data_IF_451018566244
#
_entry.id   IF_451018566244
#
_cell.length_a   1.000
_cell.length_b   1.000
_cell.length_c   1.000
_cell.angle_alpha   90.00
_cell.angle_beta   90.00
_cell.angle_gamma   90.00
#
_symmetry.space_group_name_H-M   'P 1'
#
loop_
_entity.id
_entity.type
_entity.pdbx_description
1 polymer ?
#
# COMPACT_ATOMS: atom_id res chain seq x y z
N UNK A 1 2.93 2.05 -28.83
CA UNK A 1 1.79 2.44 -26.98
C UNK A 1 3.39 2.52 -25.82
N UNK A 2 3.45 3.59 -25.64
CA UNK A 2 4.80 3.42 -24.56
C UNK A 2 4.63 2.26 -23.07
N UNK A 3 5.33 1.85 -22.96
CA UNK A 3 4.93 0.87 -21.46
C UNK A 3 5.88 1.38 -20.42
N UNK A 4 5.34 1.85 -19.15
CA UNK A 4 6.21 2.16 -17.76
C UNK A 4 6.22 0.64 -16.85
N UNK A 5 7.95 0.79 -16.49
CA UNK A 5 8.01 -0.32 -15.69
C UNK A 5 8.35 0.73 -14.43
N UNK A 6 6.86 0.65 -13.62
CA UNK A 6 7.81 1.15 -12.19
C UNK A 6 8.05 0.50 -11.12
N UNK A 7 7.99 -0.59 -11.01
CA UNK A 7 8.96 -1.78 -10.50
C UNK A 7 10.21 -1.47 -10.65
N UNK A 8 10.91 -1.52 -12.29
CA UNK A 8 12.03 -1.16 -12.39
C UNK A 8 12.26 0.15 -11.99
N UNK A 9 12.06 1.18 -12.41
CA UNK A 9 11.86 2.43 -12.21
C UNK A 9 12.30 2.83 -10.37
N UNK A 10 10.84 2.45 -9.70
CA UNK A 10 11.14 2.59 -8.42
C UNK A 10 11.92 1.14 -7.39
N UNK A 11 12.93 0.87 -8.43
CA UNK A 11 13.50 -0.65 -8.07
C UNK A 11 14.01 -0.57 -6.22
N UNK A 12 15.05 0.63 -5.72
CA UNK A 12 15.22 1.24 -4.57
C UNK A 12 13.89 0.58 -3.05
N UNK A 13 12.49 1.11 -4.37
CA UNK A 13 11.04 0.83 -3.10
C UNK A 13 11.10 -0.51 -3.04
N UNK A 14 10.78 -1.12 -3.98
CA UNK A 14 9.69 -2.29 -4.45
C UNK A 14 11.05 -3.65 -4.43
N UNK A 15 12.32 -3.61 -4.35
CA UNK A 15 12.77 -4.65 -4.22
C UNK A 15 13.89 -4.71 -2.89
N UNK A 16 13.97 -4.45 -1.74
CA UNK A 16 14.78 -3.91 -0.69
C UNK A 16 15.43 -6.10 0.03
N UNK A 17 16.49 -5.78 0.29
CA UNK A 17 17.54 -6.95 0.58
C UNK A 17 16.80 -7.37 1.72
N UNK A 18 16.54 -8.83 2.18
CA UNK A 18 16.44 -9.49 3.29
C UNK A 18 17.41 -10.14 3.79
N UNK A 19 18.07 -9.55 3.90
CA UNK A 19 19.33 -9.34 4.87
C UNK A 19 19.78 -8.63 5.41
N UNK A 20 19.77 -7.07 5.11
CA UNK A 20 20.31 -5.95 5.85
C UNK A 20 19.25 -5.16 5.41
N UNK A 21 18.54 -4.30 6.98
CA UNK A 21 17.49 -3.19 6.76
C UNK A 21 18.37 -2.06 6.08
N UNK A 22 17.71 -1.19 5.09
CA UNK A 22 18.25 0.17 4.88
C UNK A 22 17.19 1.32 5.01
N UNK A 23 17.95 2.36 5.35
CA UNK A 23 17.43 3.67 4.99
C UNK A 23 16.63 3.75 3.66
N UNK A 24 15.62 4.46 3.08
CA UNK A 24 15.05 4.96 2.19
C UNK A 24 14.68 6.21 2.15
N UNK A 25 14.57 7.16 1.14
CA UNK A 25 13.45 8.18 1.05
C UNK A 25 12.23 8.10 0.19
N UNK A 26 11.57 7.50 0.66
CA UNK A 26 10.08 7.60 -0.41
C UNK A 26 9.37 9.10 -0.58
N UNK A 27 9.43 9.28 -2.10
CA UNK A 27 8.97 10.45 -2.78
C UNK A 27 6.83 10.69 -2.29
N UNK A 28 6.67 11.65 -2.40
CA UNK A 28 5.05 11.57 -2.34
C UNK A 28 4.67 10.84 -3.89
N UNK A 29 3.85 10.38 -3.52
CA UNK A 29 2.89 9.64 -3.54
C UNK A 29 1.61 9.20 -4.35
N UNK A 30 0.26 9.15 -5.23
CA UNK A 30 -0.52 9.40 -5.18
C UNK A 30 -1.17 7.53 -5.55
N UNK A 31 -2.12 7.44 -4.06
CA UNK A 31 -2.33 6.21 -3.99
C UNK A 31 -4.68 6.16 -4.04
N UNK A 32 -4.75 5.03 -4.32
CA UNK A 32 -6.29 4.81 -4.17
C UNK A 32 -5.80 3.93 -2.91
N UNK A 33 -7.00 3.96 -1.81
CA UNK A 33 -6.90 4.27 -0.12
C UNK A 33 -7.98 3.55 -0.24
N UNK A 34 -8.43 2.35 0.72
CA UNK A 34 -9.79 2.06 1.74
C UNK A 34 -9.23 1.65 2.69
N UNK A 35 -9.90 2.41 3.99
CA UNK A 35 -9.81 2.14 5.64
C UNK A 35 -10.59 1.30 5.72
N UNK A 36 -9.79 0.61 6.95
CA UNK A 36 -10.80 -0.24 7.73
C UNK A 36 -10.01 -1.12 8.91
N UNK A 37 -10.87 -2.10 9.40
CA UNK A 37 -10.65 -2.53 11.00
C UNK A 37 -10.40 -4.18 11.36
N UNK A 38 -10.02 -4.15 11.75
CA UNK A 38 -10.37 -6.12 12.11
C UNK A 38 -9.34 -6.96 11.27
N UNK A 39 -9.45 -8.31 11.58
CA UNK A 39 -8.56 -9.55 10.87
C UNK A 39 -8.25 -9.06 9.29
N UNK A 40 -7.05 -8.84 8.48
CA UNK A 40 -7.47 -8.85 7.26
C UNK A 40 -7.27 -10.30 6.76
N UNK A 41 -7.95 -11.21 7.40
CA UNK A 41 -8.62 -12.45 6.34
C UNK A 41 -9.97 -12.36 6.55
N UNK A 42 -10.34 -11.54 6.99
CA UNK A 42 -12.30 -11.49 6.98
C UNK A 42 -12.48 -10.48 5.85
N UNK A 43 -13.72 -10.99 5.80
CA UNK A 43 -14.35 -10.20 4.38
C UNK A 43 -14.55 -8.63 4.24
N UNK A 44 -14.10 -8.20 5.18
CA UNK A 44 -14.45 -6.37 4.95
C UNK A 44 -13.29 -6.04 3.95
N UNK A 45 -11.67 -7.08 4.35
CA UNK A 45 -10.29 -6.58 3.94
C UNK A 45 -10.23 -7.21 2.41
N UNK A 46 -11.10 -8.22 2.37
CA UNK A 46 -11.25 -9.38 0.97
C UNK A 46 -11.98 -7.61 0.29
N UNK A 47 -13.45 -7.38 0.73
CA UNK A 47 -13.94 -6.22 0.14
C UNK A 47 -12.98 -5.04 -0.47
N UNK A 48 -12.84 -4.43 0.23
CA UNK A 48 -11.27 -3.43 0.16
C UNK A 48 -10.42 -3.51 -1.04
N UNK A 49 -9.66 -4.65 -0.59
CA UNK A 49 -8.70 -5.20 -1.33
C UNK A 49 -9.35 -5.41 -3.26
N UNK A 50 -10.47 -5.86 -3.06
CA UNK A 50 -11.44 -6.10 -4.33
C UNK A 50 -11.91 -5.05 -4.92
N UNK A 51 -12.06 -3.83 -4.18
CA UNK A 51 -12.62 -2.45 -4.11
C UNK A 51 -11.31 -2.12 -5.09
N UNK A 52 -10.38 -1.82 -4.69
CA UNK A 52 -8.62 -1.67 -4.92
C UNK A 52 -8.35 -1.91 -6.44
N UNK A 53 -8.34 -3.37 -6.93
CA UNK A 53 -7.60 -4.00 -7.70
C UNK A 53 -8.92 -3.52 -8.80
N UNK A 54 -9.99 -3.33 -8.87
CA UNK A 54 -11.19 -3.64 -10.41
C UNK A 54 -10.80 -1.60 -10.45
N UNK A 55 -10.85 -1.02 -9.53
CA UNK A 55 -10.59 0.96 -10.04
C UNK A 55 -9.26 0.28 -10.10
N UNK A 56 -8.12 -0.12 -9.68
CA UNK A 56 -6.36 0.09 -10.45
C UNK A 56 -6.75 -0.56 -12.00
N UNK A 57 -7.30 -1.99 -12.37
CA UNK A 57 -7.05 -2.37 -13.14
C UNK A 57 -8.40 -1.83 -14.50
N UNK A 58 -9.11 -0.94 -14.11
CA UNK A 58 -10.48 -0.44 -14.58
C UNK A 58 -9.35 1.20 -15.22
N UNK A 59 -9.12 1.57 -14.21
CA UNK A 59 -7.71 2.77 -14.84
C UNK A 59 -6.87 2.26 -15.57
N UNK A 60 -5.78 1.15 -15.17
CA UNK A 60 -5.03 1.20 -15.99
C UNK A 60 -5.40 0.81 -17.79
N UNK A 61 -6.59 0.05 -17.39
CA UNK A 61 -7.18 0.16 -19.13
C UNK A 61 -7.55 1.22 -20.27
N UNK A 62 -7.84 2.34 -19.02
CA UNK A 62 -8.51 3.72 -19.74
C UNK A 62 -6.68 4.55 -20.02
N UNK A 63 -6.08 4.14 -19.39
CA UNK A 63 -4.88 5.35 -19.74
C UNK A 63 -3.68 4.27 -20.55
N UNK A 64 -4.33 2.68 -21.08
CA UNK A 64 -3.95 2.43 -22.20
C UNK A 64 -4.47 2.85 -23.49
N UNK A 65 -6.13 3.00 -23.32
CA UNK A 65 -6.62 3.48 -24.23
C UNK A 65 -6.37 4.78 -24.99
N UNK A 66 -6.71 5.21 -24.05
CA UNK A 66 -6.97 6.99 -24.13
C UNK A 66 -5.65 7.64 -24.47
N UNK A 67 -4.55 7.21 -23.76
CA UNK A 67 -2.96 7.69 -23.43
C UNK A 67 -2.14 7.11 -24.05
N UNK A 68 -2.24 5.73 -24.53
CA UNK A 68 -1.68 4.42 -24.92
C UNK A 68 -0.25 4.26 -24.47
N UNK A 69 -0.49 4.38 -23.16
CA UNK A 69 0.62 3.92 -22.06
C UNK A 69 0.47 2.72 -21.40
N UNK A 70 0.58 2.05 -21.53
CA UNK A 70 0.59 0.40 -20.62
C UNK A 70 1.82 0.34 -19.38
N UNK A 71 1.00 -0.22 -18.43
CA UNK A 71 1.80 -0.13 -16.97
C UNK A 71 1.29 -1.40 -15.97
N UNK A 72 2.28 -2.12 -15.23
CA UNK A 72 1.45 -3.28 -14.52
C UNK A 72 0.64 -2.66 -13.49
N UNK A 73 -0.52 -3.13 -12.52
CA UNK A 73 -1.29 -2.63 -11.21
C UNK A 73 0.37 -2.73 -10.28
N UNK A 74 0.52 -1.48 -9.24
CA UNK A 74 1.55 -1.68 -8.55
C UNK A 74 1.07 -2.75 -7.23
N UNK A 75 2.08 -3.12 -6.25
CA UNK A 75 1.85 -4.03 -5.23
C UNK A 75 0.25 -3.58 -4.47
N UNK A 76 -0.57 -4.07 -3.88
CA UNK A 76 -1.12 -4.13 -2.52
C UNK A 76 -0.09 -3.44 -1.66
N UNK A 77 -0.14 -2.83 -0.85
CA UNK A 77 0.67 -2.18 0.47
C UNK A 77 -0.54 -1.88 1.33
N UNK A 78 -0.16 -1.61 2.74
CA UNK A 78 -1.40 -1.55 3.91
C UNK A 78 -0.30 -0.81 4.70
N UNK A 79 -1.10 0.05 5.18
CA UNK A 79 -0.59 0.87 6.50
C UNK A 79 -1.23 0.09 7.74
N UNK A 80 -0.85 -0.40 8.56
CA UNK A 80 -1.20 -1.08 10.24
C UNK A 80 -1.29 0.22 11.07
N UNK A 81 -1.90 -0.21 12.09
CA UNK A 81 -1.98 0.75 13.60
C UNK A 81 -3.52 -0.04 14.49
N UNK A 82 -3.11 -0.09 15.79
CA UNK A 82 -3.80 -0.30 16.69
C UNK A 82 -4.66 1.00 17.46
N UNK A 83 -5.78 0.48 17.88
CA UNK A 83 -6.86 1.43 18.20
C UNK A 83 -6.14 2.02 19.82
N UNK A 84 -6.31 3.39 20.15
CA UNK A 84 -5.38 3.35 21.23
C UNK A 84 -4.30 3.15 21.97
N UNK A 85 -3.48 2.77 20.74
CA UNK A 85 -2.02 2.39 21.64
C UNK A 85 -1.33 3.37 20.73
N UNK A 86 -0.23 3.55 21.12
CA UNK A 86 1.08 4.57 19.89
C UNK A 86 1.44 3.87 19.09
N UNK A 87 1.50 5.43 17.91
CA UNK A 87 2.39 4.62 16.53
C UNK A 87 3.09 4.03 17.03
N UNK A 88 3.31 3.02 15.83
CA UNK A 88 4.41 1.81 15.80
C UNK A 88 4.74 0.82 17.22
N UNK A 89 3.23 0.88 17.97
CA UNK A 89 3.44 -0.25 18.70
C UNK A 89 2.63 -1.69 17.77
N UNK A 90 2.83 -2.39 17.26
CA UNK A 90 2.54 -3.81 16.69
C UNK A 90 1.71 -4.37 17.95
N UNK A 91 0.60 -3.80 18.17
CA UNK A 91 -0.32 -4.98 19.21
C UNK A 91 0.00 -6.35 19.26
N UNK A 92 -0.32 -7.07 20.71
CA UNK A 92 -0.40 -8.31 20.48
C UNK A 92 -1.16 -9.01 19.21
N UNK A 93 -0.66 -9.55 17.93
CA UNK A 93 -1.26 -10.74 16.93
C UNK A 93 -2.03 -11.06 17.41
N UNK A 94 -2.68 -11.18 18.47
CA UNK A 94 -3.33 -12.37 19.01
C UNK A 94 -5.01 -11.17 19.23
N UNK A 95 -4.89 -10.03 19.23
CA UNK A 95 -5.91 -9.19 18.96
C UNK A 95 -6.42 -7.97 17.62
N UNK A 96 -6.02 -8.83 16.58
CA UNK A 96 -6.91 -8.52 15.29
C UNK A 96 -7.85 -7.75 14.84
N UNK A 97 -9.12 -7.57 16.24
CA UNK A 97 -10.31 -6.87 16.08
C UNK A 97 -9.87 -5.56 16.37
N UNK A 98 -8.70 -4.69 17.31
CA UNK A 98 -8.75 -3.85 17.48
C UNK A 98 -7.47 -3.34 16.38
N UNK A 99 -7.04 -3.80 15.58
CA UNK A 99 -6.46 -3.53 13.95
C UNK A 99 -7.37 -2.24 13.35
N UNK A 100 -6.53 -1.32 12.71
CA UNK A 100 -6.84 -0.13 12.28
C UNK A 100 -5.77 -0.27 10.88
N UNK A 101 -6.45 -0.14 9.34
CA UNK A 101 -5.95 -0.66 8.68
C UNK A 101 -6.01 0.47 7.27
N UNK A 102 -5.04 0.75 6.30
CA UNK A 102 -5.32 1.55 5.39
C UNK A 102 -4.44 0.57 3.94
N UNK A 103 -6.17 -0.16 2.76
CA UNK A 103 -5.22 -0.69 2.29
C UNK A 103 -5.23 0.46 1.09
N UNK A 104 -4.11 0.06 0.28
CA UNK A 104 -3.96 1.20 -0.86
C UNK A 104 -3.17 0.56 -2.29
N UNK A 105 -3.38 1.23 -3.30
CA UNK A 105 -2.45 0.72 -4.07
C UNK A 105 -1.83 2.18 -4.64
N UNK A 106 -0.65 2.14 -5.41
CA UNK A 106 -0.13 3.41 -6.01
C UNK A 106 -0.46 3.28 -7.10
N UNK A 107 -0.79 4.95 -7.71
CA UNK A 107 -1.76 5.18 -8.87
C UNK A 107 -0.13 5.64 -9.41
N UNK A 108 0.43 5.74 -10.75
CA UNK A 108 1.15 6.44 -11.34
C UNK A 108 0.66 7.83 -12.14
N UNK A 109 1.34 8.51 -12.41
CA UNK A 109 0.91 9.83 -13.12
C UNK A 109 0.28 9.58 -14.17
N UNK A 110 0.57 8.89 -14.87
CA UNK A 110 -0.30 8.54 -15.90
C UNK A 110 -1.74 8.24 -15.77
N UNK A 111 -1.95 7.60 -14.63
CA UNK A 111 -3.28 7.52 -13.93
C UNK A 111 -3.79 8.63 -13.52
N UNK A 112 -3.84 9.30 -14.20
CA UNK A 112 -4.42 11.15 -13.69
C UNK A 112 -5.54 11.05 -13.21
N UNK A 113 -5.95 12.08 -12.37
CA UNK A 113 -7.43 12.05 -11.71
C UNK A 113 -8.44 12.50 -12.64
N UNK A 114 -8.53 13.12 -13.73
CA UNK A 114 -9.38 13.41 -14.63
C UNK A 114 -10.41 12.03 -14.79
N UNK A 115 -9.33 10.75 -15.05
CA UNK A 115 -9.85 9.49 -15.14
C UNK A 115 -11.16 8.43 -13.75
N UNK A 116 -10.77 9.59 -12.94
CA UNK A 116 -10.75 8.58 -12.07
C UNK A 116 -12.55 8.55 -12.21
N UNK A 117 -13.37 9.47 -11.77
CA UNK A 117 -14.83 9.55 -11.98
C UNK A 117 -15.46 8.94 -12.94
N UNK A 118 -14.82 8.47 -13.82
CA UNK A 118 -15.06 6.89 -15.12
C UNK A 118 -14.85 5.83 -14.77
N UNK A 119 -13.65 5.36 -14.09
CA UNK A 119 -13.27 4.54 -13.91
C UNK A 119 -13.79 4.08 -12.54
N UNK A 120 -14.29 4.96 -11.41
CA UNK A 120 -15.11 4.20 -10.35
C UNK A 120 -16.52 4.01 -11.35
N UNK A 121 -17.12 4.84 -12.41
CA UNK A 121 -18.56 4.37 -12.77
C UNK A 121 -18.41 2.92 -13.56
N UNK A 122 -17.39 2.67 -14.31
CA UNK A 122 -16.58 2.07 -15.14
C UNK A 122 -16.89 0.49 -13.54
N UNK A 123 -16.24 0.44 -12.82
CA UNK A 123 -16.16 -0.61 -11.89
C UNK A 123 -17.52 -0.89 -11.17
N UNK A 124 -18.22 0.31 -10.79
CA UNK A 124 -19.59 0.51 -10.00
C UNK A 124 -20.80 -0.68 -11.04
N UNK A 125 -20.85 -0.10 -12.33
CA UNK A 125 -21.42 -0.68 -13.43
C UNK A 125 -20.82 -2.29 -13.12
N UNK A 126 -20.59 -3.05 -13.14
CA UNK A 126 -19.73 -4.10 -12.99
C UNK A 126 -20.30 -4.97 -11.31
N UNK A 127 -20.57 -4.35 -10.65
CA UNK A 127 -21.31 -4.78 -9.56
C UNK A 127 -20.58 -4.92 -8.50
N UNK A 128 -18.70 -3.67 -8.44
CA UNK A 128 -17.93 -4.31 -7.53
C UNK A 128 -18.58 -3.33 -5.99
N UNK A 129 -18.61 -4.32 -5.14
CA UNK A 129 -18.70 -3.25 -3.97
C UNK A 129 -17.71 -2.55 -3.46
N UNK A 130 -17.62 -1.84 -2.35
CA UNK A 130 -16.71 -1.13 -1.45
C UNK A 130 -16.27 -0.06 -2.39
N UNK A 131 -16.53 0.10 -3.63
CA UNK A 131 -16.18 1.26 -4.54
C UNK A 131 -16.12 2.54 -3.71
N UNK A 132 -17.27 3.27 -2.94
CA UNK A 132 -17.89 3.98 -2.48
C UNK A 132 -16.90 4.28 -1.38
N UNK A 133 -16.01 3.26 -0.43
CA UNK A 133 -15.14 3.46 0.48
C UNK A 133 -13.58 4.18 -0.11
N UNK A 134 -13.72 4.03 -1.54
CA UNK A 134 -12.20 4.67 -1.93
C UNK A 134 -12.27 5.89 -1.66
N UNK A 135 -10.94 6.53 -1.13
CA UNK A 135 -10.70 7.62 -0.81
C UNK A 135 -9.22 7.55 -1.70
N UNK A 136 -8.95 8.72 -2.13
CA UNK A 136 -7.71 9.07 -3.36
C UNK A 136 -6.62 10.06 -2.37
N UNK A 137 -5.44 9.64 -1.74
CA UNK A 137 -4.35 10.44 -0.97
C UNK A 137 -2.63 10.53 -2.26
N UNK A 138 -2.64 11.82 -1.99
CA UNK A 138 -1.33 12.18 -2.00
C UNK A 138 -0.38 12.16 -0.93
N UNK A 139 0.19 10.64 -0.77
CA UNK A 139 0.89 10.31 0.41
C UNK A 139 2.36 10.55 0.55
N UNK A 140 2.90 11.29 1.40
CA UNK A 140 4.53 11.72 1.60
C UNK A 140 4.69 10.74 2.82
N UNK A 141 5.41 9.92 2.54
CA UNK A 141 6.17 8.76 4.01
C UNK A 141 7.27 9.18 4.21
N UNK A 142 8.16 9.76 3.05
CA UNK A 142 9.13 10.04 3.03
C UNK A 142 10.56 9.53 4.17
N UNK A 143 11.33 9.44 5.02
CA UNK A 143 12.27 9.12 5.30
C UNK A 143 12.29 8.11 5.97
N UNK A 144 12.22 6.29 5.53
CA UNK A 144 11.67 5.52 5.84
C UNK A 144 13.25 4.27 6.78
N UNK A 145 12.89 3.08 7.00
CA UNK A 145 13.41 2.14 7.18
C UNK A 145 12.94 0.87 6.75
N UNK A 146 13.74 0.06 6.00
CA UNK A 146 13.05 -0.87 4.97
C UNK A 146 13.82 -2.63 5.10
N UNK A 147 13.13 -3.63 5.23
CA UNK A 147 14.06 -4.47 4.89
C UNK A 147 12.89 -5.59 3.78
N UNK A 148 13.32 -6.74 3.67
CA UNK A 148 11.99 -7.59 3.01
C UNK A 148 12.28 -8.50 3.73
N UNK A 149 11.13 -9.18 3.74
CA UNK A 149 10.33 -10.15 4.72
C UNK A 149 10.71 -11.25 3.96
N UNK A 150 11.06 -12.67 4.10
CA UNK A 150 11.14 -13.80 3.69
C UNK A 150 10.43 -14.74 4.27
N UNK A 151 9.58 -15.04 4.44
CA UNK A 151 8.27 -16.37 4.93
C UNK A 151 7.45 -16.24 5.28
N UNK A 152 6.34 -16.79 6.35
CA UNK A 152 4.75 -16.62 6.90
C UNK A 152 5.06 -15.45 7.52
N UNK A 153 3.77 -14.55 7.73
CA UNK A 153 3.62 -13.29 8.29
C UNK A 153 3.84 -13.88 10.09
N UNK A 154 4.06 -14.88 10.66
CA UNK A 154 4.23 -15.58 11.87
C UNK A 154 5.76 -15.21 12.14
N UNK A 155 6.63 -15.45 11.39
CA UNK A 155 8.16 -15.10 11.37
C UNK A 155 8.25 -13.25 11.36
N UNK A 156 7.68 -12.81 11.14
CA UNK A 156 7.37 -11.09 11.10
C UNK A 156 8.50 -10.83 12.11
N UNK A 157 7.95 -10.59 13.10
CA UNK A 157 8.47 -9.91 14.52
C UNK A 157 9.80 -10.26 14.39
N UNK A 158 10.51 -11.16 14.07
CA UNK A 158 12.28 -11.53 14.16
C UNK A 158 12.76 -10.05 12.80
N UNK A 159 12.25 -9.94 11.99
CA UNK A 159 12.41 -8.92 11.04
C UNK A 159 11.85 -7.65 11.47
N UNK A 160 11.03 -7.32 12.25
CA UNK A 160 10.85 -6.59 13.07
C UNK A 160 11.91 -5.65 14.10
N UNK A 161 12.43 -6.64 14.64
CA UNK A 161 13.28 -6.90 15.75
C UNK A 161 14.24 -6.24 14.84
N UNK A 162 15.06 -6.66 13.70
CA UNK A 162 16.36 -6.32 13.40
C UNK A 162 15.52 -4.95 12.62
N UNK A 163 14.63 -4.76 12.23
CA UNK A 163 14.10 -3.20 11.44
C UNK A 163 14.76 -2.32 12.98
N UNK A 164 14.03 -2.52 13.73
CA UNK A 164 13.80 -1.31 15.07
C UNK A 164 15.36 -1.18 15.48
N UNK A 165 15.61 -2.42 15.55
CA UNK A 165 17.35 -1.89 16.14
C UNK A 165 18.33 -1.45 15.42
N UNK A 166 18.29 -1.50 13.63
CA UNK A 166 18.94 -0.81 12.87
C UNK A 166 18.35 0.92 12.90
N UNK A 167 17.10 1.09 13.09
CA UNK A 167 16.57 2.29 13.23
C UNK A 167 17.24 3.59 14.31
N UNK A 168 17.08 2.41 15.78
CA UNK A 168 17.52 3.01 16.48
C UNK A 168 19.49 3.65 16.34
N UNK A 169 19.42 2.30 15.95
CA UNK A 169 21.70 2.58 15.59
C UNK A 169 21.50 3.68 14.91
N UNK A 170 20.54 4.06 14.11
CA UNK A 170 20.92 5.07 12.98
C UNK A 170 20.67 6.35 13.50
N UNK A 171 20.62 6.16 14.80
CA UNK A 171 19.91 7.77 15.59
C UNK A 171 18.49 8.19 15.35
N UNK A 172 17.71 7.49 14.58
CA UNK A 172 16.38 7.44 14.36
C UNK A 172 15.37 7.37 15.62
N UNK A 173 13.95 7.44 15.18
CA UNK A 173 12.55 6.87 15.58
C UNK A 173 11.59 6.61 15.14
N UNK A 174 10.80 5.19 15.25
CA UNK A 174 9.59 5.06 14.38
C UNK A 174 8.46 6.35 14.58
N UNK A 175 7.66 6.68 13.49
CA UNK A 175 6.60 7.52 14.15
C UNK A 175 5.26 6.71 13.21
N UNK A 176 4.19 7.39 13.32
CA UNK A 176 3.12 7.41 12.25
C UNK A 176 2.40 5.25 12.57
N UNK A 177 1.81 5.01 11.62
CA UNK A 177 1.36 3.82 10.84
C UNK A 177 2.34 3.03 10.66
N UNK A 178 2.24 1.81 10.78
CA UNK A 178 3.55 1.09 10.57
C UNK A 178 2.97 0.52 8.98
#
# INVERSE_FOLDING_TARGET
MKKLDLRKELKHLYNPSGKEPALIDVPPMTFACVDGRGDPNGPEFEAATGALYAFSYTIKFLVKKERAIDYPVMALEGLWSVEGKADFSMGDFKERDAWRWTAMIMQPEAAAPDLWPRALEQAARRGTPFLEKLHFERFDEGRCAQIMHIGPYSMEPATLALLHGFIHAQGYRPRGRH
#
